data_IF_608889064992
#
_entry.id   IF_608889064992
#
_cell.length_a   1.000
_cell.length_b   1.000
_cell.length_c   1.000
_cell.angle_alpha   90.00
_cell.angle_beta   90.00
_cell.angle_gamma   90.00
#
_symmetry.space_group_name_H-M   'P 1'
#
loop_
_entity.id
_entity.type
_entity.pdbx_description
1 polymer ?
#
# COMPACT_ATOMS: atom_id res chain seq x y z
N UNK A 1 14.40 3.39 3.47
CA UNK A 1 13.10 2.65 3.43
C UNK A 1 11.90 3.11 3.07
N UNK A 2 11.10 4.32 3.31
CA UNK A 2 9.71 4.47 2.56
C UNK A 2 10.18 5.05 1.13
N UNK A 3 10.83 5.35 0.60
CA UNK A 3 11.09 5.60 -0.71
C UNK A 3 11.55 4.45 -1.55
N UNK A 4 12.01 3.78 -1.24
CA UNK A 4 12.74 1.90 -1.71
C UNK A 4 11.29 1.55 -1.68
N UNK A 5 10.18 1.37 -0.41
CA UNK A 5 9.26 0.84 -0.71
C UNK A 5 8.21 1.29 -1.88
N UNK A 6 7.92 2.34 -1.80
CA UNK A 6 7.16 3.32 -3.03
C UNK A 6 8.15 2.78 -4.61
N UNK A 7 9.05 2.75 -4.95
CA UNK A 7 9.54 2.37 -5.47
C UNK A 7 9.51 1.08 -6.02
N UNK A 8 9.14 -0.02 -4.98
CA UNK A 8 9.16 -1.14 -5.22
C UNK A 8 7.07 -1.27 -5.82
N UNK A 9 6.47 -0.55 -4.93
CA UNK A 9 4.99 -0.62 -5.74
C UNK A 9 4.82 -0.10 -6.95
N UNK A 10 5.91 0.99 -7.49
CA UNK A 10 5.66 1.60 -8.40
C UNK A 10 5.92 0.36 -9.98
N UNK A 11 7.20 -0.36 -9.37
CA UNK A 11 7.42 -0.95 -10.46
C UNK A 11 6.84 -2.49 -9.98
N UNK A 12 5.86 -2.69 -9.33
CA UNK A 12 4.93 -3.82 -9.64
C UNK A 12 3.68 -3.54 -10.00
N UNK A 13 3.33 -2.12 -10.68
CA UNK A 13 2.18 -1.66 -10.95
C UNK A 13 0.60 -1.70 -10.05
N UNK A 14 1.15 -1.85 -8.69
CA UNK A 14 -0.14 -2.69 -7.88
C UNK A 14 -1.01 -1.15 -7.15
N UNK A 15 -0.30 -0.07 -7.47
CA UNK A 15 -0.81 1.62 -7.12
C UNK A 15 -0.59 2.33 -8.01
N UNK A 16 -1.72 3.31 -8.01
CA UNK A 16 -1.62 4.21 -8.74
C UNK A 16 -1.81 5.83 -7.40
N UNK A 17 -0.43 6.78 -7.75
CA UNK A 17 0.26 7.80 -6.82
C UNK A 17 -1.36 8.75 -7.17
N UNK A 18 -2.06 8.60 -6.01
CA UNK A 18 -3.13 9.89 -6.41
C UNK A 18 -3.13 11.01 -5.75
N UNK A 19 -3.32 12.41 -6.16
CA UNK A 19 -2.96 13.79 -5.34
C UNK A 19 -3.77 13.70 -4.00
N UNK A 20 -3.18 14.75 -3.34
CA UNK A 20 -3.91 14.82 -2.19
C UNK A 20 -4.88 16.08 -2.56
N UNK A 21 -6.46 15.22 -1.71
CA UNK A 21 -7.37 15.84 -1.24
C UNK A 21 -7.27 17.29 -0.66
N UNK A 22 -7.53 18.66 -0.87
CA UNK A 22 -7.25 19.78 -0.54
C UNK A 22 -7.34 19.97 0.61
N UNK A 23 -9.14 19.16 1.52
CA UNK A 23 -9.46 19.15 2.51
C UNK A 23 -9.34 18.77 3.80
N UNK A 24 -8.37 16.88 3.21
CA UNK A 24 -7.84 16.41 4.19
C UNK A 24 -6.48 16.26 4.88
N UNK A 25 -6.66 16.25 6.31
CA UNK A 25 -5.07 16.27 6.95
C UNK A 25 -4.78 14.41 6.52
N UNK A 26 -3.63 15.03 6.38
CA UNK A 26 -2.96 13.58 5.81
C UNK A 26 -2.41 12.99 7.40
N UNK A 27 -2.95 12.01 7.75
CA UNK A 27 -2.20 11.30 8.89
C UNK A 27 -0.76 10.87 9.01
N UNK A 28 0.42 11.65 9.36
CA UNK A 28 1.23 10.87 9.29
C UNK A 28 1.93 9.62 8.85
N UNK A 29 1.11 8.72 9.97
CA UNK A 29 0.94 7.60 9.95
C UNK A 29 -0.21 6.40 8.92
N UNK A 30 0.22 5.40 8.62
CA UNK A 30 -0.84 4.95 7.77
C UNK A 30 -0.31 3.48 7.28
N UNK A 31 -1.56 2.37 7.59
CA UNK A 31 -1.25 0.78 7.58
C UNK A 31 -1.39 0.54 5.74
N UNK A 32 -0.26 0.23 5.66
CA UNK A 32 -0.23 -0.50 3.90
C UNK A 32 -1.03 -2.30 4.19
N UNK A 33 -2.20 -2.22 3.51
CA UNK A 33 -2.59 -3.55 3.46
C UNK A 33 -2.66 -4.21 2.39
N UNK A 34 -2.11 -5.51 2.39
CA UNK A 34 -1.87 -6.72 1.45
C UNK A 34 -2.41 -8.13 1.22
N UNK A 35 -3.30 -8.15 0.51
CA UNK A 35 -3.96 -9.72 0.27
C UNK A 35 -3.04 -10.35 -0.42
N UNK A 36 -2.08 -11.72 0.09
CA UNK A 36 -1.87 -12.55 -0.34
C UNK A 36 -3.21 -13.29 -0.60
N UNK A 37 -2.88 -13.56 -1.94
CA UNK A 37 -4.37 -14.51 -3.01
C UNK A 37 -3.56 -15.81 -3.37
N UNK A 38 -4.58 -16.47 -3.32
CA UNK A 38 -3.70 -18.58 -3.80
C UNK A 38 -3.88 -18.09 -4.99
N UNK A 39 -3.86 -19.84 -6.15
CA UNK A 39 -3.85 -19.48 -7.00
C UNK A 39 -5.42 -20.03 -7.89
N UNK A 40 -6.43 -19.96 -7.05
CA UNK A 40 -7.95 -19.88 -6.86
C UNK A 40 -8.25 -18.57 -6.80
N UNK A 41 -7.51 -17.38 -6.60
CA UNK A 41 -7.70 -15.90 -6.64
C UNK A 41 -8.50 -16.23 -4.74
N UNK A 42 -7.98 -17.06 -3.62
CA UNK A 42 -8.83 -16.69 -2.38
C UNK A 42 -7.92 -16.30 -1.74
N UNK A 43 -7.99 -15.15 -0.81
CA UNK A 43 -6.98 -14.64 0.32
C UNK A 43 -6.98 -15.81 1.04
N UNK A 44 -5.45 -16.00 0.91
CA UNK A 44 -4.44 -16.77 1.93
C UNK A 44 -4.15 -15.93 3.24
N UNK A 45 -3.88 -15.00 3.36
CA UNK A 45 -3.11 -14.52 4.19
C UNK A 45 -3.60 -12.86 4.36
N UNK A 46 -3.46 -12.30 4.80
CA UNK A 46 -3.51 -10.50 5.45
C UNK A 46 -2.29 -9.91 5.88
N UNK A 47 -1.91 -9.31 5.04
CA UNK A 47 0.01 -8.75 5.49
C UNK A 47 -0.83 -7.01 6.07
N UNK A 48 -0.19 -6.29 6.97
CA UNK A 48 -0.13 -4.93 7.18
C UNK A 48 1.03 -4.53 7.29
N UNK A 49 1.32 -3.20 7.19
CA UNK A 49 2.36 -2.70 7.07
C UNK A 49 2.20 -1.39 8.33
N UNK A 50 2.69 -0.87 8.96
CA UNK A 50 2.56 0.27 9.22
C UNK A 50 3.73 1.10 8.91
N UNK A 51 3.40 2.32 8.56
CA UNK A 51 4.51 3.16 7.93
C UNK A 51 4.47 4.37 8.51
N UNK A 52 5.37 4.99 9.56
CA UNK A 52 5.24 6.48 9.48
C UNK A 52 6.32 6.61 9.64
#
# INVERSE_FOLDING_TARGET
AMKEELHRFERNDVWTLVPKPEHQNIIRTRWVFKNKLDEQSKVVRNKARLVA
#
